data_IF_859954594415
#
_entry.id   IF_859954594415
#
_cell.length_a   1.000
_cell.length_b   1.000
_cell.length_c   1.000
_cell.angle_alpha   90.00
_cell.angle_beta   90.00
_cell.angle_gamma   90.00
#
_symmetry.space_group_name_H-M   'P 1'
#
loop_
_entity.id
_entity.type
_entity.pdbx_description
1 polymer ?
#
# COMPACT_ATOMS: atom_id res chain seq x y z
N UNK A 1 9.45 34.77 30.11
CA UNK A 1 9.22 33.42 31.21
C UNK A 1 8.57 32.88 30.65
N UNK A 2 8.81 31.74 30.27
CA UNK A 2 8.28 30.39 29.29
C UNK A 2 8.17 29.18 30.33
N UNK A 3 6.81 28.68 30.90
CA UNK A 3 6.62 27.60 31.79
C UNK A 3 7.27 25.75 30.81
N UNK A 4 7.58 25.31 31.77
CA UNK A 4 8.23 24.60 31.16
C UNK A 4 7.58 22.97 31.04
N UNK A 5 8.13 22.44 29.50
CA UNK A 5 7.42 21.18 28.93
C UNK A 5 7.50 20.20 30.75
N UNK A 6 5.86 19.57 29.89
CA UNK A 6 5.81 17.72 30.96
C UNK A 6 5.48 17.18 29.54
N UNK A 7 6.36 16.31 29.14
CA UNK A 7 6.22 15.27 28.58
C UNK A 7 5.85 14.09 28.80
N UNK A 8 5.36 12.99 28.90
CA UNK A 8 5.33 12.29 29.91
C UNK A 8 5.77 11.36 28.30
N UNK A 9 6.92 10.19 28.93
CA UNK A 9 6.77 9.51 27.61
C UNK A 9 5.97 8.18 27.22
N UNK A 10 6.02 7.86 25.98
CA UNK A 10 5.57 6.64 25.80
C UNK A 10 6.14 5.52 25.81
N UNK A 11 5.81 4.21 26.16
CA UNK A 11 6.93 3.32 26.06
C UNK A 11 7.48 2.56 25.11
N UNK A 12 7.37 2.57 24.31
CA UNK A 12 6.97 2.09 22.74
C UNK A 12 8.16 2.76 21.75
N UNK A 13 8.91 3.66 22.34
CA UNK A 13 10.18 4.08 21.35
C UNK A 13 11.80 2.98 21.64
N UNK A 14 11.67 2.28 22.78
CA UNK A 14 12.55 1.05 22.85
C UNK A 14 12.43 0.18 21.71
N UNK A 15 11.05 -0.64 21.34
CA UNK A 15 11.48 -1.38 20.54
C UNK A 15 11.63 -1.05 19.14
N UNK A 16 11.29 -0.16 18.64
CA UNK A 16 11.56 0.63 17.28
C UNK A 16 13.29 0.46 17.21
N UNK A 17 13.61 0.97 18.45
CA UNK A 17 15.11 1.08 18.29
C UNK A 17 15.84 -0.02 18.33
N UNK A 18 15.79 -1.09 18.66
CA UNK A 18 16.15 -2.53 18.97
C UNK A 18 16.12 -3.27 17.63
N UNK A 19 14.67 -3.01 16.54
CA UNK A 19 14.24 -3.52 15.41
C UNK A 19 15.15 -2.83 14.37
N UNK A 20 15.72 -1.56 14.65
CA UNK A 20 17.03 -0.90 13.61
C UNK A 20 18.45 -1.62 13.75
N UNK A 21 18.85 -0.94 14.93
CA UNK A 21 20.30 -1.70 15.75
C UNK A 21 20.19 -3.48 14.88
N UNK A 22 19.06 -3.97 15.15
CA UNK A 22 19.42 -5.74 14.60
C UNK A 22 19.28 -6.02 13.12
N UNK A 23 18.81 -4.66 12.11
CA UNK A 23 19.09 -4.53 10.86
C UNK A 23 19.93 -4.28 10.23
N UNK A 24 20.87 -3.24 11.11
CA UNK A 24 22.35 -2.57 10.94
C UNK A 24 23.22 -3.73 11.14
N UNK A 25 22.93 -4.38 12.33
CA UNK A 25 24.01 -5.43 12.71
C UNK A 25 24.38 -6.85 11.43
N UNK A 26 23.20 -7.03 10.94
CA UNK A 26 23.17 -8.10 9.75
C UNK A 26 24.11 -7.29 8.61
N UNK A 27 23.73 -6.23 8.12
CA UNK A 27 24.56 -5.68 6.85
C UNK A 27 25.94 -6.16 7.08
N UNK A 28 26.90 -5.64 8.29
CA UNK A 28 27.97 -5.80 8.35
C UNK A 28 28.68 -7.03 8.47
N UNK A 29 27.65 -8.09 8.95
CA UNK A 29 27.95 -9.75 9.34
C UNK A 29 28.23 -10.81 8.06
N UNK A 30 28.41 -10.04 6.65
CA UNK A 30 28.07 -10.98 5.30
C UNK A 30 29.38 -11.03 4.76
N UNK A 31 30.78 -10.42 5.29
CA UNK A 31 31.88 -9.99 4.74
C UNK A 31 32.83 -11.53 4.70
N UNK A 32 32.33 -12.64 5.44
CA UNK A 32 32.80 -13.72 5.56
C UNK A 32 32.53 -15.01 5.55
N UNK A 33 31.80 -15.51 4.32
CA UNK A 33 31.49 -16.86 3.85
C UNK A 33 31.76 -17.06 2.27
N UNK A 34 32.64 -18.17 2.26
CA UNK A 34 32.76 -19.08 1.52
C UNK A 34 31.34 -19.65 0.26
N UNK A 35 31.64 -19.27 -0.60
CA UNK A 35 30.40 -19.91 -1.54
C UNK A 35 30.54 -21.41 -1.32
N UNK A 36 28.88 -21.72 -1.44
CA UNK A 36 28.91 -23.26 -1.78
C UNK A 36 28.69 -23.65 -2.95
N UNK A 37 28.49 -24.62 -3.75
CA UNK A 37 28.04 -25.07 -5.38
C UNK A 37 26.91 -24.97 -5.60
N UNK A 38 26.84 -23.86 -7.07
CA UNK A 38 24.69 -23.80 -6.85
C UNK A 38 24.27 -24.98 -7.30
N UNK A 39 22.83 -24.80 -7.05
CA UNK A 39 22.15 -26.00 -7.34
C UNK A 39 21.24 -25.18 -8.64
N UNK A 40 20.25 -26.65 -9.37
CA UNK A 40 20.12 -26.38 -10.46
C UNK A 40 18.50 -24.90 -10.72
N UNK A 41 18.27 -24.36 -11.86
CA UNK A 41 17.17 -23.41 -11.73
C UNK A 41 15.90 -23.62 -12.06
N UNK A 42 14.80 -24.32 -11.16
CA UNK A 42 13.29 -24.60 -11.42
C UNK A 42 12.92 -23.90 -10.77
N UNK A 43 11.87 -23.43 -11.10
CA UNK A 43 10.92 -22.34 -10.73
C UNK A 43 10.80 -21.02 -9.90
N UNK A 44 10.28 -20.13 -10.33
CA UNK A 44 10.52 -18.95 -9.54
C UNK A 44 9.06 -18.85 -8.40
N UNK A 45 9.63 -19.27 -7.43
CA UNK A 45 8.71 -19.43 -6.30
C UNK A 45 9.40 -18.04 -5.39
N UNK A 46 9.24 -17.20 -5.41
CA UNK A 46 9.46 -15.75 -4.39
C UNK A 46 9.86 -16.24 -2.92
N UNK A 47 10.64 -17.73 -2.24
CA UNK A 47 10.62 -17.47 -0.67
C UNK A 47 11.52 -16.15 -0.36
N UNK A 48 11.31 -15.82 0.62
CA UNK A 48 11.26 -14.56 0.65
C UNK A 48 12.75 -14.63 1.62
N UNK A 49 14.13 -13.85 0.97
CA UNK A 49 15.13 -13.83 1.53
C UNK A 49 15.08 -13.67 3.36
N UNK A 50 15.59 -14.76 3.91
CA UNK A 50 15.63 -13.93 5.62
C UNK A 50 16.47 -13.20 5.99
N UNK A 51 15.35 -11.57 6.04
CA UNK A 51 16.06 -10.80 6.65
C UNK A 51 14.81 -9.38 6.35
N UNK A 52 14.15 -9.81 4.74
CA UNK A 52 13.35 -8.39 4.23
C UNK A 52 11.97 -9.03 5.03
N UNK A 53 12.01 -7.71 5.96
CA UNK A 53 10.73 -7.37 6.83
C UNK A 53 9.08 -7.25 5.52
N UNK A 54 8.52 -7.63 5.40
CA UNK A 54 7.20 -7.34 4.60
C UNK A 54 6.22 -6.25 5.25
N UNK A 55 6.53 -5.03 4.02
CA UNK A 55 6.07 -3.53 4.53
C UNK A 55 5.22 -3.33 3.48
N UNK A 56 3.54 -2.93 3.91
CA UNK A 56 2.93 -1.99 3.65
C UNK A 56 3.09 -0.48 3.76
N UNK A 57 2.73 -0.22 2.60
CA UNK A 57 2.95 1.33 2.50
C UNK A 57 1.71 1.71 2.79
N UNK A 58 0.99 2.95 3.51
CA UNK A 58 -0.05 3.72 3.74
C UNK A 58 -0.37 4.92 2.56
N UNK A 59 -0.27 5.61 2.31
CA UNK A 59 -0.40 7.25 1.87
C UNK A 59 -1.31 7.80 2.20
N UNK A 60 -1.43 8.56 2.82
CA UNK A 60 -2.34 9.62 3.47
C UNK A 60 -2.98 10.56 2.57
N UNK A 61 -3.99 10.96 2.94
CA UNK A 61 -4.66 11.61 1.78
C UNK A 61 -5.73 12.50 2.38
N UNK A 62 -5.52 12.52 4.30
CA UNK A 62 -5.93 13.34 5.18
C UNK A 62 -6.89 12.86 5.85
N UNK A 63 -6.93 11.64 5.77
CA UNK A 63 -7.97 10.84 6.61
C UNK A 63 -8.02 11.03 8.01
N UNK A 64 -8.72 11.57 8.80
CA UNK A 64 -8.89 11.15 10.57
C UNK A 64 -8.77 9.94 10.97
N UNK A 65 -8.95 8.95 9.91
CA UNK A 65 -8.65 7.34 10.22
C UNK A 65 -7.07 6.60 10.06
N UNK A 66 -6.39 7.76 9.25
CA UNK A 66 -5.20 7.17 8.75
C UNK A 66 -3.86 6.13 9.86
N UNK A 67 -3.93 7.19 11.01
CA UNK A 67 -3.16 6.01 12.21
C UNK A 67 -4.08 4.65 12.72
N UNK A 68 -4.99 4.90 12.09
CA UNK A 68 -6.34 4.01 12.86
C UNK A 68 -6.07 2.10 11.65
N UNK A 69 -5.85 2.64 10.53
CA UNK A 69 -4.74 2.11 9.35
C UNK A 69 -3.79 1.36 9.59
N UNK A 70 -3.07 2.08 10.34
CA UNK A 70 -1.62 2.04 10.25
C UNK A 70 -1.62 0.93 11.82
N UNK A 71 -2.70 1.35 12.31
CA UNK A 71 -2.28 0.16 13.83
C UNK A 71 -3.24 -0.90 13.80
N UNK A 72 -3.94 -1.09 12.38
CA UNK A 72 -4.91 -2.65 12.60
C UNK A 72 -3.81 -3.06 11.69
N UNK A 73 -2.87 -2.52 10.76
CA UNK A 73 -1.59 -3.69 10.02
C UNK A 73 -0.75 -3.85 10.97
N UNK A 74 -0.64 -3.13 11.50
CA UNK A 74 0.09 -3.62 12.87
C UNK A 74 -0.31 -4.48 14.00
N UNK A 75 -1.29 -4.48 14.16
CA UNK A 75 -2.18 -5.51 14.88
C UNK A 75 -2.20 -7.45 14.30
N UNK A 76 -1.80 -6.75 12.99
CA UNK A 76 -1.89 -8.01 11.80
C UNK A 76 -0.61 -8.48 11.91
N UNK A 77 0.38 -8.27 12.71
CA UNK A 77 1.99 -8.51 12.80
C UNK A 77 2.54 -8.11 11.31
N UNK A 78 1.91 -7.53 10.62
CA UNK A 78 2.71 -6.51 9.24
C UNK A 78 3.21 -5.58 9.55
N UNK A 79 4.69 -4.92 8.87
CA UNK A 79 5.29 -3.56 9.06
C UNK A 79 4.56 -2.95 8.22
N UNK A 80 4.36 -2.12 8.53
CA UNK A 80 3.52 -0.57 7.57
C UNK A 80 4.16 0.73 8.41
N UNK A 81 4.44 1.74 7.42
CA UNK A 81 4.65 2.91 7.49
C UNK A 81 4.12 4.00 6.82
N UNK A 82 3.10 5.06 7.39
CA UNK A 82 2.32 6.24 7.20
C UNK A 82 2.76 7.38 6.40
N UNK A 83 2.96 7.48 5.06
CA UNK A 83 3.14 8.67 4.35
C UNK A 83 2.25 9.41 3.79
N UNK A 84 2.56 10.82 3.53
CA UNK A 84 1.89 11.12 2.92
C UNK A 84 1.58 10.97 1.16
N UNK A 85 0.37 11.56 0.84
CA UNK A 85 0.00 11.06 -0.61
C UNK A 85 0.92 11.39 -1.45
N UNK A 86 1.96 11.96 -1.82
CA UNK A 86 2.23 12.76 -2.16
C UNK A 86 4.03 12.42 -2.12
N UNK A 87 4.39 11.42 -1.73
CA UNK A 87 5.55 10.94 -1.10
C UNK A 87 6.07 10.64 -2.56
N UNK A 88 7.35 10.77 -2.74
CA UNK A 88 8.09 10.50 -3.69
C UNK A 88 8.85 8.76 -3.56
N UNK A 89 9.10 8.41 -4.45
CA UNK A 89 9.00 6.87 -5.21
C UNK A 89 10.51 6.79 -4.72
N UNK A 90 11.51 7.54 -4.55
CA UNK A 90 12.81 7.57 -4.13
C UNK A 90 12.61 7.01 -2.82
N UNK A 91 11.50 7.33 -1.78
CA UNK A 91 11.64 7.37 -0.19
C UNK A 91 10.45 6.25 -0.34
N UNK A 92 9.80 5.65 -1.35
CA UNK A 92 8.84 4.40 -0.92
C UNK A 92 9.64 2.92 -1.75
N UNK A 93 10.50 3.31 -2.66
CA UNK A 93 11.24 2.10 -3.01
C UNK A 93 12.33 1.44 -1.96
N UNK A 94 13.14 2.44 -1.24
CA UNK A 94 13.72 2.20 0.23
C UNK A 94 13.04 0.93 1.40
N UNK A 95 11.26 1.22 1.26
CA UNK A 95 10.86 -0.13 2.13
C UNK A 95 9.72 -0.88 1.29
N UNK A 96 10.53 -1.18 -0.02
CA UNK A 96 10.32 -2.47 -0.98
C UNK A 96 8.82 -2.87 -0.43
N UNK A 97 7.94 -1.96 -0.85
CA UNK A 97 6.33 -2.34 -0.68
C UNK A 97 5.66 -3.39 -1.20
N UNK A 98 5.53 -4.53 0.27
CA UNK A 98 4.57 -5.18 -0.99
C UNK A 98 3.06 -5.03 -1.38
N UNK A 99 2.47 -4.49 -0.88
CA UNK A 99 1.47 -3.59 -1.40
C UNK A 99 0.61 -2.17 -0.76
N UNK A 100 0.31 -1.95 -1.23
CA UNK A 100 -0.40 0.00 -0.73
C UNK A 100 -1.69 0.24 0.05
N UNK A 101 -1.81 0.37 0.51
CA UNK A 101 -3.88 1.06 0.94
C UNK A 101 -3.27 2.74 0.92
N UNK A 102 -4.57 2.72 0.23
CA UNK A 102 -4.69 4.20 -0.34
C UNK A 102 -5.95 4.56 0.98
N UNK A 103 -5.26 5.22 1.93
CA UNK A 103 -6.78 5.85 3.01
C UNK A 103 -7.96 7.02 2.13
N UNK A 104 -8.67 7.21 3.22
CA UNK A 104 -9.71 7.85 2.77
C UNK A 104 -9.35 9.35 2.95
N UNK A 105 -9.50 10.60 2.60
CA UNK A 105 -9.71 11.96 3.15
C UNK A 105 -10.94 12.60 2.22
N UNK A 106 -10.78 13.96 3.37
CA UNK A 106 -11.64 15.09 2.82
C UNK A 106 -11.86 15.57 1.74
N UNK A 107 -10.81 15.54 1.06
CA UNK A 107 -11.62 16.00 -0.56
C UNK A 107 -12.61 14.88 -1.42
N UNK A 108 -12.90 15.48 -2.95
CA UNK A 108 -13.89 15.08 -3.34
C UNK A 108 -12.68 14.76 -4.83
N UNK A 109 -12.75 13.66 -5.35
CA UNK A 109 -11.83 13.45 -6.61
C UNK A 109 -12.10 14.29 -7.82
N UNK A 110 -13.24 15.05 -7.87
CA UNK A 110 -13.71 15.86 -9.14
C UNK A 110 -13.75 17.37 -8.78
N UNK A 111 -12.73 17.92 -7.46
CA UNK A 111 -12.68 19.38 -6.94
C UNK A 111 -10.98 19.58 -7.68
N UNK A 112 -11.14 20.39 -7.74
CA UNK A 112 -10.25 21.02 -8.86
C UNK A 112 -8.77 20.77 -7.82
N UNK A 113 -7.57 20.32 -8.24
CA UNK A 113 -6.56 20.13 -7.66
C UNK A 113 -6.90 18.74 -6.59
N UNK A 114 -7.87 18.01 -6.60
CA UNK A 114 -8.01 16.61 -5.63
C UNK A 114 -6.71 16.14 -5.84
N UNK A 115 -6.61 15.37 -4.31
CA UNK A 115 -5.04 14.91 -4.61
C UNK A 115 -5.17 13.52 -5.33
N UNK A 116 -4.41 13.46 -6.10
CA UNK A 116 -4.05 12.01 -6.83
C UNK A 116 -2.97 11.47 -6.12
N UNK A 117 -3.62 9.68 -6.58
CA UNK A 117 -2.28 8.34 -6.03
C UNK A 117 -1.47 8.70 -7.09
N UNK A 118 0.23 8.64 -6.71
CA UNK A 118 1.15 8.69 -7.47
C UNK A 118 1.68 7.64 -8.60
N UNK A 119 2.08 7.62 -9.88
CA UNK A 119 1.65 6.68 -10.65
C UNK A 119 2.41 5.59 -10.16
N UNK A 120 3.53 5.07 -9.51
CA UNK A 120 4.13 4.19 -9.32
C UNK A 120 3.17 3.38 -8.49
N UNK A 121 2.55 3.50 -7.99
CA UNK A 121 1.23 2.46 -7.01
C UNK A 121 0.50 1.69 -8.15
N UNK A 122 0.26 2.12 -9.30
CA UNK A 122 -0.46 1.36 -10.15
C UNK A 122 1.17 0.56 -11.18
N UNK A 123 1.98 1.16 -11.32
CA UNK A 123 3.18 0.65 -12.19
C UNK A 123 3.89 -0.57 -11.56
N UNK A 124 3.99 -0.51 -10.22
CA UNK A 124 4.67 -1.23 -9.31
C UNK A 124 3.86 -2.57 -9.32
N UNK A 125 2.52 -2.99 -10.15
CA UNK A 125 1.77 -4.23 -10.18
C UNK A 125 1.79 -4.76 -8.68
N UNK A 126 1.94 -4.27 -7.69
CA UNK A 126 1.59 -4.63 -6.06
C UNK A 126 0.01 -4.47 -5.96
N UNK A 127 -0.12 -5.51 -5.24
CA UNK A 127 -2.14 -4.90 -4.75
C UNK A 127 -2.37 -4.06 -3.87
N UNK A 128 -3.24 -3.20 -4.51
CA UNK A 128 -3.88 -2.03 -3.25
C UNK A 128 -5.20 -1.74 -3.16
N UNK A 129 -5.11 -1.42 -2.07
CA UNK A 129 -6.77 -1.44 -1.57
C UNK A 129 -6.66 -0.21 -0.97
N UNK A 130 -7.89 0.42 -1.82
CA UNK A 130 -8.41 2.09 -1.80
C UNK A 130 -9.92 2.14 -0.53
N UNK A 131 -9.71 3.33 0.46
CA UNK A 131 -10.14 2.82 1.41
C UNK A 131 -11.10 4.55 1.26
N UNK A 132 -12.79 4.39 1.33
CA UNK A 132 -13.84 5.48 1.04
C UNK A 132 -12.47 6.68 -0.45
N UNK A 133 -12.30 7.52 0.15
CA UNK A 133 -11.79 8.52 -1.05
C UNK A 133 -10.45 7.63 -1.55
N UNK A 134 -9.62 6.72 -1.34
CA UNK A 134 -8.83 5.71 -1.90
C UNK A 134 -9.19 5.30 -2.92
N UNK A 135 -10.81 4.67 -2.53
CA UNK A 135 -11.56 3.49 -3.37
C UNK A 135 -11.89 4.70 -4.51
N UNK A 136 -12.49 5.74 -4.82
CA UNK A 136 -13.20 7.13 -5.57
C UNK A 136 -11.90 6.75 -6.28
N UNK A 137 -10.43 7.09 -6.13
CA UNK A 137 -9.39 7.40 -6.80
C UNK A 137 -9.01 6.18 -7.38
N UNK A 138 -8.69 4.65 -7.22
CA UNK A 138 -8.65 3.65 -8.10
C UNK A 138 -10.12 3.16 -8.95
N UNK A 139 -11.24 3.76 -9.27
CA UNK A 139 -12.22 3.42 -9.90
C UNK A 139 -11.72 4.86 -10.90
N UNK A 140 -11.74 6.55 -10.07
CA UNK A 140 -11.44 7.69 -10.93
C UNK A 140 -9.87 7.41 -12.00
N UNK A 141 -8.84 6.74 -11.18
CA UNK A 141 -7.80 7.06 -12.11
C UNK A 141 -7.45 5.52 -12.82
N UNK A 142 -8.37 4.93 -12.94
CA UNK A 142 -8.46 3.54 -13.62
C UNK A 142 -9.73 3.41 -15.08
N UNK A 143 -10.48 4.49 -15.19
CA UNK A 143 -11.07 4.79 -16.16
C UNK A 143 -12.42 4.63 -16.10
N UNK A 144 -12.64 4.07 -14.78
CA UNK A 144 -13.95 4.37 -14.15
C UNK A 144 -14.83 5.44 -14.03
N UNK A 145 -15.73 5.34 -13.37
CA UNK A 145 -16.68 6.12 -13.22
C UNK A 145 -17.33 6.87 -11.58
N UNK A 146 -17.11 7.84 -11.37
CA UNK A 146 -17.74 8.30 -9.32
C UNK A 146 -18.81 9.01 -9.90
N UNK A 147 -19.67 8.58 -8.64
CA UNK A 147 -20.88 9.22 -8.90
C UNK A 147 -20.71 10.42 -7.66
N UNK A 148 -21.15 11.36 -8.21
CA UNK A 148 -21.43 12.99 -7.08
C UNK A 148 -21.85 12.60 -5.95
N UNK A 149 -21.97 12.69 -4.76
CA UNK A 149 -23.40 12.50 -3.61
C UNK A 149 -23.49 14.24 -3.71
N UNK A 150 -24.93 14.57 -3.01
CA UNK A 150 -24.89 15.41 -2.70
C UNK A 150 -24.44 15.86 -1.26
N UNK A 151 -24.67 14.53 -0.31
CA UNK A 151 -23.89 15.04 0.91
C UNK A 151 -23.02 13.39 1.09
N UNK A 152 -22.19 13.92 2.23
CA UNK A 152 -20.90 12.97 3.05
C UNK A 152 -21.95 11.68 3.63
N UNK A 153 -22.02 10.68 3.72
CA UNK A 153 -22.71 9.84 4.29
C UNK A 153 -21.96 9.23 5.15
N UNK A 154 -22.01 9.34 6.55
CA UNK A 154 -20.89 8.73 8.01
C UNK A 154 -22.20 8.23 8.44
N UNK A 155 -22.38 6.45 8.34
CA UNK A 155 -23.15 5.49 8.92
C UNK A 155 -23.27 4.11 9.31
N UNK A 156 -23.63 3.69 9.84
CA UNK A 156 -24.22 2.09 10.15
C UNK A 156 -25.07 1.69 8.62
N UNK A 157 -23.96 0.66 7.59
CA UNK A 157 -24.94 0.29 6.41
C UNK A 157 -24.53 -1.12 6.53
N UNK A 158 -25.30 -1.77 6.47
CA UNK A 158 -25.69 -3.37 6.22
C UNK A 158 -24.95 -3.74 4.86
N UNK A 159 -23.26 -3.79 4.32
CA UNK A 159 -23.24 -4.02 2.80
C UNK A 159 -23.57 -5.94 2.80
N UNK A 160 -23.84 -5.95 1.65
CA UNK A 160 -24.13 -7.93 1.14
C UNK A 160 -22.84 -7.55 0.01
N UNK A 161 -22.30 -9.01 0.28
CA UNK A 161 -21.09 -9.41 -0.83
C UNK A 161 -22.53 -10.43 -1.62
N UNK A 162 -22.05 -9.77 -2.98
CA UNK A 162 -22.17 -10.27 -4.20
C UNK A 162 -21.21 -11.52 -3.98
N UNK A 163 -21.61 -13.00 -4.48
CA UNK A 163 -20.65 -14.20 -4.79
C UNK A 163 -19.34 -13.63 -4.78
N UNK A 164 -18.37 -14.44 -4.38
CA UNK A 164 -17.08 -14.21 -4.77
C UNK A 164 -16.58 -14.57 -6.19
N UNK A 165 -16.62 -13.09 -7.04
CA UNK A 165 -15.95 -13.02 -8.61
C UNK A 165 -14.15 -13.23 -8.24
N UNK A 166 -13.97 -14.38 -8.39
CA UNK A 166 -12.17 -14.47 -9.27
C UNK A 166 -12.64 -14.34 -10.61
N UNK A 167 -11.86 -12.98 -11.27
CA UNK A 167 -11.74 -12.79 -12.48
C UNK A 167 -10.67 -13.55 -12.26
N UNK A 168 -10.01 -14.45 -12.65
CA UNK A 168 -8.89 -15.75 -13.28
C UNK A 168 -8.54 -14.05 -14.60
N UNK A 169 -7.46 -14.47 -14.70
CA UNK A 169 -6.68 -12.74 -15.77
C UNK A 169 -6.79 -13.03 -17.35
N UNK A 170 -7.98 -13.67 -17.85
CA UNK A 170 -7.79 -14.30 -19.20
C UNK A 170 -7.83 -13.24 -20.15
N UNK A 171 -6.13 -13.26 -20.57
CA UNK A 171 -5.63 -12.87 -21.20
C UNK A 171 -6.12 -13.63 -23.01
N UNK A 172 -7.31 -12.89 -23.28
CA UNK A 172 -7.88 -13.60 -24.64
C UNK A 172 -8.45 -12.48 -25.79
N UNK A 173 -7.39 -12.12 -26.10
CA UNK A 173 -7.58 -11.18 -27.46
C UNK A 173 -7.60 -11.98 -28.45
N UNK A 174 -9.59 -11.88 -28.70
CA UNK A 174 -9.61 -12.52 -30.25
C UNK A 174 -10.31 -11.07 -30.71
N UNK A 175 -9.60 -10.37 -31.33
CA UNK A 175 -9.82 -9.92 -32.91
C UNK A 175 -10.97 -10.81 -33.52
N UNK A 176 -12.07 -10.81 -33.66
CA UNK A 176 -12.99 -11.45 -34.87
C UNK A 176 -13.36 -10.66 -36.17
N UNK A 177 -12.82 -9.67 -36.56
CA UNK A 177 -12.76 -9.18 -37.86
C UNK A 177 -12.95 -10.22 -39.00
N UNK A 178 -13.74 -10.17 -39.39
CA UNK A 178 -13.84 -10.84 -40.64
C UNK A 178 -15.57 -10.18 -41.83
N UNK A 179 -15.16 -9.84 -42.75
CA UNK A 179 -15.99 -9.07 -43.53
C UNK A 179 -16.66 -10.03 -44.93
N UNK A 180 -17.88 -10.68 -44.94
CA UNK A 180 -18.04 -10.93 -45.94
C UNK A 180 -19.78 -11.25 -45.97
N UNK A 181 -20.33 -9.78 -46.56
CA UNK A 181 -20.84 -10.06 -47.74
C UNK A 181 -21.65 -11.09 -48.01
N UNK A 182 -23.08 -10.64 -47.84
CA UNK A 182 -24.21 -11.11 -48.95
C UNK A 182 -25.58 -10.45 -48.73
#
# INVERSE_FOLDING_TARGET
MIPSTHRIPASDDAEVGAYLEIAEQREAGAAGRTPLPEAPPEAADETPLPGTHETVVVLDFGSQYSMLIARRVRECHVYCELLPHDAPWEQVERLNPRGFILSGGPASVYDEGAPLAPAYVFESRRPVLGICYGMQLLAHQLGGKVAPSPSREYGHAVVRLASPAHPEPSVAVRESNDHAVS
#
